data_IF_875097712242
#
_entry.id   IF_875097712242
#
_cell.length_a   1.000
_cell.length_b   1.000
_cell.length_c   1.000
_cell.angle_alpha   90.00
_cell.angle_beta   90.00
_cell.angle_gamma   90.00
#
_symmetry.space_group_name_H-M   'P 1'
#
loop_
_entity.id
_entity.type
_entity.pdbx_description
1 polymer ?
#
# COMPACT_ATOMS: atom_id res chain seq x y z
N UNK A 1 11.39 -21.87 -25.87
CA UNK A 1 11.50 -20.36 -25.65
C UNK A 1 10.75 -20.56 -24.51
N UNK A 2 11.30 -19.34 -23.66
CA UNK A 2 10.60 -19.23 -22.67
C UNK A 2 9.17 -18.76 -22.52
N UNK A 3 8.60 -19.00 -21.24
CA UNK A 3 7.27 -19.24 -20.98
C UNK A 3 6.75 -18.37 -20.14
N UNK A 4 6.05 -17.73 -20.21
CA UNK A 4 5.31 -17.05 -18.54
C UNK A 4 5.24 -17.89 -17.28
N UNK A 5 5.62 -17.31 -16.25
CA UNK A 5 5.69 -18.60 -15.17
C UNK A 5 4.56 -18.04 -13.96
N UNK A 6 3.65 -18.92 -13.84
CA UNK A 6 2.37 -18.60 -12.63
C UNK A 6 2.94 -19.54 -11.37
N UNK A 7 2.84 -18.64 -10.28
CA UNK A 7 3.38 -19.35 -9.00
C UNK A 7 2.19 -19.01 -8.14
N UNK A 8 1.99 -20.53 -8.24
CA UNK A 8 0.57 -20.89 -7.42
C UNK A 8 0.68 -21.37 -5.74
N UNK A 9 0.59 -20.55 -5.03
CA UNK A 9 0.70 -20.83 -3.68
C UNK A 9 -0.54 -21.39 -3.19
N UNK A 10 -0.48 -22.45 -2.84
CA UNK A 10 -1.69 -23.61 -1.87
C UNK A 10 -1.13 -24.40 -0.33
N UNK A 11 -1.89 -24.26 0.38
CA UNK A 11 -2.07 -25.55 1.29
C UNK A 11 -1.83 -26.14 1.18
N UNK A 12 -1.32 -27.39 0.52
CA UNK A 12 -0.90 -28.19 0.20
C UNK A 12 -1.44 -29.69 0.70
N UNK A 13 -1.49 -29.57 2.35
CA UNK A 13 -1.93 -30.40 2.73
C UNK A 13 -3.03 -31.26 3.24
N UNK A 14 -3.97 -29.90 2.67
CA UNK A 14 -5.48 -30.13 2.59
C UNK A 14 -6.35 -29.87 1.36
N UNK A 15 -5.37 -29.28 0.33
CA UNK A 15 -6.01 -28.63 -0.67
C UNK A 15 -5.07 -29.12 -2.56
N UNK A 16 -4.17 -30.52 -1.93
CA UNK A 16 -3.39 -30.60 -3.08
C UNK A 16 -4.32 -30.88 -4.68
N UNK A 17 -5.37 -31.72 -3.92
CA UNK A 17 -6.20 -32.66 -5.44
C UNK A 17 -6.50 -31.23 -6.09
N UNK A 18 -7.43 -30.07 -5.57
CA UNK A 18 -7.53 -28.79 -6.46
C UNK A 18 -6.54 -28.06 -6.81
N UNK A 19 -5.30 -28.07 -6.21
CA UNK A 19 -4.40 -27.75 -6.95
C UNK A 19 -3.47 -28.21 -8.14
N UNK A 20 -3.39 -29.65 -7.77
CA UNK A 20 -3.14 -30.76 -8.95
C UNK A 20 -4.34 -30.51 -9.93
N UNK A 21 -5.73 -30.19 -9.89
CA UNK A 21 -6.50 -30.09 -10.66
C UNK A 21 -6.13 -29.18 -11.02
N UNK A 22 -5.98 -27.73 -11.25
CA UNK A 22 -5.42 -26.58 -11.78
C UNK A 22 -4.44 -26.72 -12.46
N UNK A 23 -3.18 -26.85 -11.92
CA UNK A 23 -2.00 -27.66 -12.72
C UNK A 23 -2.19 -28.20 -13.91
N UNK A 24 -3.24 -29.62 -13.96
CA UNK A 24 -3.59 -30.12 -15.15
C UNK A 24 -4.18 -29.27 -16.31
N UNK A 25 -4.97 -28.61 -15.91
CA UNK A 25 -5.86 -27.64 -16.73
C UNK A 25 -4.62 -26.90 -17.47
N UNK A 26 -3.66 -26.40 -17.10
CA UNK A 26 -2.61 -25.44 -17.61
C UNK A 26 -2.18 -25.58 -19.13
N UNK A 27 -1.96 -24.39 -19.59
CA UNK A 27 -1.58 -24.75 -21.27
C UNK A 27 -0.57 -24.64 -21.69
N UNK A 28 0.26 -25.86 -22.26
CA UNK A 28 1.81 -25.42 -22.70
C UNK A 28 2.21 -24.62 -22.90
N UNK A 29 1.66 -22.96 -22.99
CA UNK A 29 2.65 -22.31 -23.29
C UNK A 29 2.75 -21.35 -21.96
N UNK A 30 2.35 -21.90 -20.69
CA UNK A 30 2.60 -21.33 -19.45
C UNK A 30 3.12 -22.41 -18.80
N UNK A 31 3.82 -21.75 -17.52
CA UNK A 31 4.61 -22.89 -16.61
C UNK A 31 4.01 -22.66 -15.01
N UNK A 32 3.79 -23.31 -14.11
CA UNK A 32 3.68 -23.38 -12.85
C UNK A 32 4.64 -23.70 -12.07
N UNK A 33 4.88 -23.14 -11.06
CA UNK A 33 5.11 -23.45 -9.56
C UNK A 33 4.80 -23.35 -8.72
N UNK A 34 4.84 -24.57 -8.02
CA UNK A 34 3.74 -24.68 -6.80
C UNK A 34 4.39 -24.80 -5.59
N UNK A 35 4.23 -23.98 -4.59
CA UNK A 35 4.61 -23.34 -3.36
C UNK A 35 3.78 -24.32 -2.28
N UNK A 36 4.51 -25.08 -1.72
CA UNK A 36 3.46 -25.61 -0.29
C UNK A 36 3.27 -24.78 1.38
N UNK A 37 2.20 -24.07 1.70
CA UNK A 37 2.30 -23.31 2.83
C UNK A 37 0.99 -24.12 3.45
N UNK A 38 0.61 -25.24 3.50
CA UNK A 38 0.12 -26.08 4.25
C UNK A 38 0.54 -26.22 5.84
N UNK A 39 0.24 -26.57 6.72
CA UNK A 39 0.29 -26.95 7.93
C UNK A 39 1.24 -27.89 7.97
N UNK A 40 0.79 -28.80 7.59
CA UNK A 40 1.62 -30.13 7.57
C UNK A 40 2.39 -30.22 6.44
N UNK A 41 3.56 -30.71 6.08
CA UNK A 41 4.44 -30.80 5.24
C UNK A 41 4.18 -31.86 3.91
N UNK A 42 3.67 -31.51 2.60
CA UNK A 42 3.24 -32.47 1.77
C UNK A 42 4.24 -32.49 0.84
N UNK A 43 4.96 -34.06 0.62
CA UNK A 43 5.35 -34.25 -0.66
C UNK A 43 4.76 -35.02 -1.47
N UNK A 44 5.13 -34.05 -3.21
CA UNK A 44 4.42 -34.47 -4.06
C UNK A 44 5.61 -34.71 -5.54
N UNK A 45 6.00 -34.93 -6.08
CA UNK A 45 6.68 -34.62 -7.51
C UNK A 45 6.29 -33.19 -8.38
N UNK A 46 5.03 -32.82 -8.24
CA UNK A 46 4.65 -31.55 -9.00
C UNK A 46 5.02 -30.33 -7.69
N UNK A 47 5.31 -30.40 -6.54
CA UNK A 47 5.48 -29.32 -5.67
C UNK A 47 7.01 -28.60 -5.78
N UNK A 48 7.10 -27.89 -6.45
CA UNK A 48 8.37 -27.01 -7.09
C UNK A 48 9.25 -26.39 -5.73
N UNK A 49 8.44 -25.84 -5.44
CA UNK A 49 8.82 -25.10 -3.77
C UNK A 49 8.32 -25.82 -2.55
N UNK A 50 9.16 -26.35 -2.36
CA UNK A 50 8.48 -27.08 -1.20
C UNK A 50 8.55 -26.93 0.69
N UNK A 51 8.09 -27.23 1.16
CA UNK A 51 7.50 -26.46 2.72
C UNK A 51 8.61 -26.34 3.46
N UNK A 52 8.78 -24.73 4.38
CA UNK A 52 9.97 -24.97 5.02
C UNK A 52 10.44 -26.16 6.09
N UNK A 53 9.71 -26.79 6.64
CA UNK A 53 10.27 -27.92 7.39
C UNK A 53 10.67 -28.79 6.78
N UNK A 54 10.90 -29.21 5.58
CA UNK A 54 11.27 -29.89 4.41
C UNK A 54 12.74 -30.27 4.21
N UNK A 55 13.14 -28.54 4.25
CA UNK A 55 14.08 -27.90 3.77
C UNK A 55 15.28 -27.94 5.27
N UNK A 56 14.89 -27.45 6.22
CA UNK A 56 15.31 -27.27 7.51
C UNK A 56 15.99 -28.69 7.87
N UNK A 57 15.51 -29.76 7.40
CA UNK A 57 16.33 -30.58 7.43
C UNK A 57 17.36 -31.64 6.61
N UNK A 58 18.02 -30.81 5.91
CA UNK A 58 18.45 -30.77 4.69
C UNK A 58 20.12 -30.78 5.64
N UNK A 59 20.35 -29.85 6.28
CA UNK A 59 21.67 -28.94 7.37
C UNK A 59 21.95 -30.07 8.46
N UNK A 60 20.95 -31.21 8.67
CA UNK A 60 21.50 -31.36 9.83
C UNK A 60 21.91 -33.36 9.29
N UNK A 61 21.52 -33.51 8.27
CA UNK A 61 21.86 -35.11 8.04
C UNK A 61 23.04 -35.71 7.95
N UNK A 62 23.99 -34.74 7.74
CA UNK A 62 25.29 -34.69 7.05
C UNK A 62 26.36 -35.18 8.29
N UNK A 63 26.15 -34.73 9.46
CA UNK A 63 26.70 -35.02 10.80
C UNK A 63 26.04 -36.29 11.81
N UNK A 64 25.62 -37.46 11.33
CA UNK A 64 25.87 -38.32 12.15
C UNK A 64 27.09 -39.34 12.20
N UNK A 65 28.00 -38.99 12.40
CA UNK A 65 29.09 -39.69 13.37
C UNK A 65 29.93 -39.32 14.24
N UNK A 66 29.91 -39.45 15.46
CA UNK A 66 30.85 -38.97 16.74
C UNK A 66 31.08 -38.18 17.67
N UNK A 67 31.22 -37.78 18.61
CA UNK A 67 31.50 -36.99 19.67
C UNK A 67 30.32 -36.26 20.25
N UNK A 68 30.37 -36.71 21.93
CA UNK A 68 30.43 -35.52 22.74
C UNK A 68 31.95 -34.49 22.60
N UNK A 69 30.85 -33.76 22.75
CA UNK A 69 32.21 -32.39 23.93
C UNK A 69 31.51 -30.86 23.53
N UNK A 70 31.45 -30.91 24.83
CA UNK A 70 30.69 -29.39 25.39
C UNK A 70 31.80 -28.28 25.03
N UNK A 71 31.19 -27.23 24.12
CA UNK A 71 31.59 -25.58 24.38
C UNK A 71 31.69 -25.02 23.03
N UNK A 72 30.89 -23.98 22.98
CA UNK A 72 30.49 -22.76 22.58
C UNK A 72 29.11 -22.46 22.79
N UNK A 73 28.38 -21.28 23.34
CA UNK A 73 26.88 -21.09 23.61
C UNK A 73 26.52 -20.67 22.19
N UNK A 74 26.08 -21.12 21.12
CA UNK A 74 25.13 -20.96 20.25
C UNK A 74 24.02 -21.89 20.48
N UNK A 75 22.90 -21.66 21.19
CA UNK A 75 21.75 -22.93 21.40
C UNK A 75 20.99 -22.64 19.80
N UNK A 76 21.31 -23.42 19.07
CA UNK A 76 20.49 -23.53 17.98
C UNK A 76 19.45 -23.82 18.05
N UNK A 77 18.43 -23.23 18.41
CA UNK A 77 17.09 -23.52 18.74
C UNK A 77 16.06 -23.87 17.46
N UNK A 78 16.14 -25.65 17.86
CA UNK A 78 15.56 -26.30 16.46
C UNK A 78 14.10 -25.60 16.54
N UNK A 79 13.46 -25.11 15.57
CA UNK A 79 12.53 -23.95 15.14
C UNK A 79 11.17 -24.93 15.53
N UNK A 80 10.07 -24.86 16.29
CA UNK A 80 9.31 -25.56 16.17
C UNK A 80 8.55 -25.68 15.17
N UNK A 81 8.01 -27.09 14.34
CA UNK A 81 7.66 -27.33 13.17
C UNK A 81 6.06 -26.84 13.20
N UNK A 82 5.70 -26.05 12.23
CA UNK A 82 4.14 -25.74 12.01
C UNK A 82 3.37 -26.24 12.29
N UNK A 83 2.98 -27.59 12.45
CA UNK A 83 2.19 -28.58 12.89
C UNK A 83 1.60 -27.90 14.11
N UNK A 84 2.75 -28.08 15.02
CA UNK A 84 2.35 -28.04 16.15
C UNK A 84 2.20 -26.29 16.90
N UNK A 85 2.48 -25.12 16.20
CA UNK A 85 2.05 -24.44 16.41
C UNK A 85 0.81 -23.71 16.99
N UNK A 86 0.43 -22.78 17.47
CA UNK A 86 -1.28 -22.38 17.42
C UNK A 86 -1.29 -21.73 15.95
N UNK A 87 -2.80 -21.97 15.39
CA UNK A 87 -3.08 -21.62 14.28
C UNK A 87 -2.52 -20.06 14.04
N UNK A 88 -2.85 -19.16 14.69
CA UNK A 88 -2.72 -17.91 14.25
C UNK A 88 -1.39 -17.72 13.88
N UNK A 89 -0.62 -18.59 15.15
CA UNK A 89 1.50 -18.63 14.78
C UNK A 89 1.37 -18.90 13.95
N UNK A 90 0.95 -19.95 13.71
CA UNK A 90 1.30 -20.71 12.03
C UNK A 90 1.16 -19.94 10.56
N UNK A 91 0.05 -19.07 10.62
CA UNK A 91 -0.46 -18.32 9.57
C UNK A 91 0.82 -17.32 9.12
N UNK A 92 0.62 -16.50 10.44
CA UNK A 92 1.97 -15.31 10.23
C UNK A 92 3.62 -16.10 9.61
N UNK A 93 4.02 -17.07 10.50
CA UNK A 93 4.86 -17.90 9.57
C UNK A 93 5.44 -17.98 8.76
N UNK A 94 4.25 -18.56 8.34
CA UNK A 94 3.98 -19.30 6.60
C UNK A 94 4.23 -18.11 5.61
N UNK A 95 3.05 -17.06 6.38
CA UNK A 95 2.90 -16.24 5.11
C UNK A 95 4.33 -15.21 5.21
N UNK A 96 4.94 -15.32 5.89
CA UNK A 96 6.45 -14.37 5.67
C UNK A 96 7.19 -15.05 4.89
N UNK A 97 7.37 -16.14 5.49
CA UNK A 97 7.99 -17.80 4.12
C UNK A 97 7.60 -17.35 2.92
N UNK A 98 6.03 -17.25 2.74
CA UNK A 98 5.71 -16.98 1.60
C UNK A 98 5.91 -16.24 0.63
N UNK A 99 6.30 -14.78 1.70
CA UNK A 99 5.90 -13.71 1.13
C UNK A 99 7.63 -13.36 0.48
N UNK A 100 8.45 -13.95 1.36
CA UNK A 100 10.00 -13.83 1.52
C UNK A 100 10.27 -14.48 0.04
N UNK A 101 9.46 -15.78 -0.10
CA UNK A 101 9.73 -16.88 -1.63
C UNK A 101 9.23 -15.94 -2.76
N UNK A 102 8.34 -15.38 -2.51
CA UNK A 102 7.60 -14.61 -3.63
C UNK A 102 8.53 -13.47 -3.93
N UNK A 103 9.01 -12.86 -3.25
CA UNK A 103 9.73 -11.50 -3.61
C UNK A 103 11.07 -12.09 -4.40
N UNK A 104 11.60 -13.13 -3.66
CA UNK A 104 13.18 -13.85 -4.61
C UNK A 104 12.79 -13.82 -5.75
N UNK A 105 11.72 -14.94 -5.95
CA UNK A 105 11.29 -15.27 -7.49
C UNK A 105 11.01 -13.93 -8.27
N UNK A 106 10.18 -13.01 -7.77
CA UNK A 106 9.46 -12.24 -8.49
C UNK A 106 10.81 -11.08 -8.93
N UNK A 107 12.02 -10.74 -7.85
CA UNK A 107 12.90 -9.91 -8.23
C UNK A 107 13.98 -10.59 -9.24
N UNK A 108 14.07 -12.26 -8.92
CA UNK A 108 14.74 -13.04 -10.04
C UNK A 108 13.97 -13.12 -11.63
N UNK A 109 12.96 -12.59 -12.12
CA UNK A 109 12.26 -12.72 -12.61
C UNK A 109 11.78 -13.78 -13.56
N UNK A 110 11.54 -14.40 -12.29
CA UNK A 110 11.15 -16.26 -12.22
C UNK A 110 9.76 -16.45 -12.43
N UNK A 111 9.42 -15.36 -12.13
CA UNK A 111 7.47 -15.25 -12.22
C UNK A 111 6.38 -14.13 -12.32
N UNK A 112 5.79 -14.17 -13.19
CA UNK A 112 4.56 -13.73 -13.78
C UNK A 112 3.59 -13.10 -13.90
N UNK A 113 2.95 -13.92 -12.53
CA UNK A 113 1.59 -13.66 -11.80
C UNK A 113 1.87 -15.22 -10.75
N UNK A 114 0.82 -14.54 -9.90
CA UNK A 114 0.71 -15.32 -8.58
C UNK A 114 -1.39 -15.85 -8.91
N UNK A 115 -1.29 -16.81 -8.73
CA UNK A 115 -2.52 -17.50 -8.66
C UNK A 115 -2.38 -18.25 -7.19
N UNK A 116 -3.36 -18.27 -6.02
CA UNK A 116 -3.95 -19.36 -5.15
C UNK A 116 -5.50 -19.64 -5.09
N UNK A 117 -5.85 -20.62 -3.87
CA UNK A 117 -7.21 -21.05 -4.04
C UNK A 117 -6.96 -21.50 -2.28
N UNK A 118 -7.99 -20.82 -1.69
CA UNK A 118 -8.38 -21.59 -0.62
C UNK A 118 -10.01 -20.86 0.28
N UNK A 119 -10.07 -21.10 1.34
CA UNK A 119 -10.81 -20.69 2.01
C UNK A 119 -10.17 -19.84 2.89
N UNK A 120 -11.04 -19.07 4.23
CA UNK A 120 -10.29 -17.40 5.13
C UNK A 120 -8.48 -17.79 5.19
N UNK A 121 -8.02 -18.68 5.80
CA UNK A 121 -6.99 -19.02 6.35
C UNK A 121 -6.15 -18.96 4.73
N UNK A 122 -6.64 -19.93 3.68
CA UNK A 122 -5.42 -20.15 2.48
C UNK A 122 -4.99 -18.46 1.97
N UNK A 123 -6.56 -18.09 2.03
CA UNK A 123 -6.75 -16.55 1.63
C UNK A 123 -5.43 -15.34 2.15
N UNK A 124 -6.04 -15.81 3.58
CA UNK A 124 -4.94 -14.80 4.32
C UNK A 124 -3.37 -15.04 4.04
N UNK A 125 -3.11 -16.06 4.15
CA UNK A 125 -1.43 -16.84 3.71
C UNK A 125 -1.31 -15.85 2.65
N UNK A 126 -2.20 -16.31 1.38
CA UNK A 126 -1.52 -15.90 -0.08
C UNK A 126 -1.60 -14.78 -0.60
N UNK A 127 -2.96 -14.08 0.28
CA UNK A 127 -2.80 -12.62 0.25
C UNK A 127 -2.20 -11.67 0.80
N UNK A 128 -1.20 -12.32 1.97
CA UNK A 128 -0.38 -11.87 2.47
C UNK A 128 1.23 -11.48 1.46
N UNK A 129 1.32 -12.60 0.74
CA UNK A 129 2.11 -12.68 -0.10
C UNK A 129 2.36 -12.27 -1.05
N UNK A 130 1.05 -11.91 -2.24
CA UNK A 130 0.37 -11.16 -2.67
C UNK A 130 0.75 -9.77 -2.81
N UNK A 131 0.79 -8.83 -1.28
CA UNK A 131 0.46 -7.95 -1.27
C UNK A 131 2.10 -7.42 -0.52
N UNK A 132 2.73 -8.41 -0.08
CA UNK A 132 4.21 -8.03 0.11
C UNK A 132 5.20 -8.42 -0.54
N UNK A 133 4.88 -9.63 -1.03
CA UNK A 133 6.03 -9.62 -2.21
C UNK A 133 6.43 -9.34 -3.91
N UNK A 134 5.27 -8.65 -3.75
CA UNK A 134 5.19 -8.00 -4.90
C UNK A 134 4.69 -6.73 -5.27
N UNK A 135 4.91 -5.68 -5.96
CA UNK A 135 4.33 -4.50 -6.18
C UNK A 135 3.25 -4.45 -6.69
N UNK A 136 2.35 -3.02 -6.67
CA UNK A 136 1.16 -3.11 -7.56
C UNK A 136 1.18 -2.93 -8.76
N UNK A 137 0.56 -3.31 -9.44
CA UNK A 137 0.58 -3.54 -11.14
C UNK A 137 1.03 -4.89 -11.51
N UNK A 138 2.19 -5.74 -10.57
CA UNK A 138 2.33 -7.28 -10.67
C UNK A 138 0.70 -7.91 -10.80
N UNK A 139 0.60 -9.04 -11.63
CA UNK A 139 -0.51 -9.76 -11.62
C UNK A 139 -0.74 -10.97 -10.28
N UNK A 140 -1.63 -10.90 -9.82
CA UNK A 140 -2.15 -11.36 -8.63
C UNK A 140 -3.78 -11.77 -8.55
N UNK A 141 -4.16 -13.31 -8.47
CA UNK A 141 -5.49 -13.35 -8.17
C UNK A 141 -5.50 -14.60 -7.22
N UNK A 142 -6.78 -14.79 -6.13
CA UNK A 142 -6.94 -15.15 -5.66
C UNK A 142 -8.16 -15.65 -5.78
N UNK A 143 -8.97 -17.34 -5.79
CA UNK A 143 -9.69 -18.00 -5.86
C UNK A 143 -10.42 -18.17 -3.91
N UNK A 144 -11.41 -17.40 -3.52
CA UNK A 144 -11.50 -17.13 -2.34
C UNK A 144 -13.22 -17.52 -1.87
N UNK A 145 -13.25 -18.45 -0.70
CA UNK A 145 -14.67 -18.56 -0.57
C UNK A 145 -14.98 -17.40 0.59
N UNK A 146 -14.17 -16.46 0.86
CA UNK A 146 -14.27 -15.39 1.57
C UNK A 146 -14.87 -13.85 0.23
N UNK A 147 -14.67 -14.14 -0.79
CA UNK A 147 -14.87 -13.33 -1.68
C UNK A 147 -16.11 -12.31 -2.13
N UNK A 148 -17.33 -13.08 -1.43
CA UNK A 148 -18.48 -12.35 -1.74
C UNK A 148 -18.97 -11.93 0.20
N UNK A 149 -18.06 -10.75 0.62
CA UNK A 149 -17.99 -10.46 2.36
C UNK A 149 -17.07 -9.30 1.73
N UNK A 150 -16.70 -8.91 3.47
CA UNK A 150 -15.75 -8.25 3.98
C UNK A 150 -14.23 -8.35 3.00
N UNK A 151 -13.75 -7.68 2.39
CA UNK A 151 -12.44 -7.79 1.93
C UNK A 151 -11.77 -7.07 1.92
N UNK A 152 -11.83 -6.00 2.70
CA UNK A 152 -10.98 -4.77 2.79
C UNK A 152 -9.59 -5.75 3.45
N UNK A 153 -9.50 -6.29 4.08
CA UNK A 153 -8.18 -7.30 4.78
C UNK A 153 -7.12 -7.97 4.05
N UNK A 154 -7.80 -8.11 3.14
CA UNK A 154 -7.15 -9.05 1.85
C UNK A 154 -6.67 -8.62 0.98
N UNK A 155 -7.47 -6.98 0.08
CA UNK A 155 -6.61 -6.48 -0.37
C UNK A 155 -5.67 -5.59 0.01
N UNK A 156 -6.53 -4.62 1.21
CA UNK A 156 -5.63 -3.28 1.64
C UNK A 156 -5.58 -2.19 0.30
N UNK A 157 -4.38 -1.72 0.60
CA UNK A 157 -4.18 -0.60 -0.59
C UNK A 157 -3.49 -1.42 -1.95
N UNK A 158 -4.02 -2.52 -2.55
CA UNK A 158 -3.04 -3.10 -3.17
C UNK A 158 -3.96 -3.63 -5.08
N UNK A 159 -3.50 -4.17 -5.92
CA UNK A 159 -4.45 -4.69 -6.85
C UNK A 159 -5.05 -6.59 -6.92
N UNK A 160 -4.99 -6.79 -5.84
CA UNK A 160 -5.47 -8.04 -5.75
C UNK A 160 -6.57 -8.63 -6.32
N UNK A 161 -6.67 -9.32 -7.58
CA UNK A 161 -8.62 -9.53 -8.08
C UNK A 161 -8.50 -11.12 -7.10
N UNK A 162 -10.01 -10.74 -6.33
CA UNK A 162 -11.21 -11.77 -5.78
C UNK A 162 -11.45 -12.31 -6.84
N UNK A 163 -11.45 -13.60 -7.39
CA UNK A 163 -12.64 -14.47 -7.68
C UNK A 163 -13.84 -15.69 -6.32
N UNK A 164 -14.64 -14.93 -6.43
CA UNK A 164 -15.49 -16.45 -5.81
C UNK A 164 -15.09 -17.52 -6.11
N UNK A 165 -15.30 -19.01 -4.89
CA UNK A 165 -15.16 -19.59 -5.42
C UNK A 165 -16.48 -20.30 -5.34
N UNK A 166 -18.01 -19.84 -5.18
CA UNK A 166 -18.93 -20.02 -4.74
C UNK A 166 -19.47 -21.32 -4.22
N UNK A 167 -18.83 -22.43 -4.38
CA UNK A 167 -18.63 -23.74 -3.01
C UNK A 167 -17.44 -23.36 -2.43
N UNK A 168 -17.55 -23.95 -0.91
CA UNK A 168 -15.91 -24.30 -0.36
C UNK A 168 -15.21 -24.97 -1.56
N UNK A 169 -13.82 -24.56 -1.46
CA UNK A 169 -12.33 -25.43 -2.06
C UNK A 169 -12.34 -26.52 -1.77
N UNK A 170 -13.55 -28.03 -1.83
CA UNK A 170 -13.17 -29.13 -1.04
C UNK A 170 -13.93 -30.33 -2.15
N UNK A 171 -12.96 -31.05 -2.81
CA UNK A 171 -13.35 -31.65 -3.50
C UNK A 171 -13.15 -31.53 -5.03
N UNK A 172 -13.76 -32.48 -6.07
CA UNK A 172 -13.69 -32.11 -7.46
C UNK A 172 -15.36 -31.83 -8.02
N UNK A 173 -16.06 -31.21 -7.38
CA UNK A 173 -17.23 -30.86 -8.26
C UNK A 173 -17.40 -30.31 -9.27
N UNK A 174 -18.03 -30.28 -9.86
CA UNK A 174 -18.09 -29.57 -11.48
C UNK A 174 -18.38 -27.87 -11.63
N UNK A 175 -18.73 -27.63 -10.58
CA UNK A 175 -18.71 -25.83 -10.43
C UNK A 175 -17.28 -25.37 -9.68
N UNK A 176 -17.00 -25.96 -8.63
CA UNK A 176 -15.53 -25.33 -8.38
C UNK A 176 -14.40 -25.84 -9.47
N UNK A 177 -14.71 -26.74 -10.02
CA UNK A 177 -13.67 -26.99 -11.46
C UNK A 177 -13.50 -26.19 -12.51
N UNK A 178 -14.75 -25.48 -12.67
CA UNK A 178 -14.94 -24.35 -13.88
C UNK A 178 -14.44 -23.30 -13.39
N UNK A 179 -15.01 -22.76 -12.41
CA UNK A 179 -14.28 -22.00 -11.40
C UNK A 179 -12.62 -21.58 -11.15
N UNK A 180 -12.53 -22.73 -10.95
CA UNK A 180 -10.61 -23.31 -11.15
C UNK A 180 -10.06 -22.87 -12.35
N UNK A 181 -10.44 -23.42 -13.48
CA UNK A 181 -10.24 -22.94 -14.91
C UNK A 181 -10.70 -21.72 -15.12
N UNK A 182 -11.50 -20.83 -14.97
CA UNK A 182 -11.63 -19.40 -15.27
C UNK A 182 -10.76 -18.98 -14.50
N UNK A 183 -10.05 -19.28 -13.49
CA UNK A 183 -9.23 -18.59 -12.77
C UNK A 183 -8.03 -18.98 -12.74
N UNK A 184 -7.60 -20.50 -13.77
CA UNK A 184 -6.40 -20.49 -14.58
C UNK A 184 -5.95 -19.34 -15.24
N UNK A 185 -7.41 -19.33 -16.14
CA UNK A 185 -6.78 -18.87 -17.72
C UNK A 185 -6.66 -17.34 -18.21
N UNK A 186 -7.38 -17.10 -16.39
CA UNK A 186 -7.83 -15.50 -15.96
C UNK A 186 -6.25 -14.87 -15.86
N UNK A 187 -5.47 -15.78 -14.93
CA UNK A 187 -4.03 -15.99 -14.18
C UNK A 187 -2.76 -16.13 -15.59
N UNK A 188 -3.18 -16.92 -16.49
CA UNK A 188 -2.39 -17.32 -17.76
C UNK A 188 -2.24 -15.59 -18.35
N UNK A 189 -3.57 -15.27 -19.17
CA UNK A 189 -3.50 -13.94 -19.71
C UNK A 189 -3.21 -12.57 -18.77
N UNK A 190 -3.05 -13.02 -17.53
CA UNK A 190 -2.24 -11.63 -17.07
C UNK A 190 -0.79 -12.09 -17.12
N UNK A 191 -0.42 -12.96 -16.51
CA UNK A 191 0.68 -13.30 -16.54
C UNK A 191 1.58 -13.32 -18.03
N UNK A 192 0.98 -13.55 -19.10
CA UNK A 192 1.52 -13.24 -20.67
C UNK A 192 1.79 -12.33 -20.78
N UNK A 193 0.90 -10.87 -20.91
CA UNK A 193 1.04 -9.63 -20.41
C UNK A 193 2.26 -8.96 -19.88
N UNK A 194 2.64 -9.70 -18.24
CA UNK A 194 3.46 -9.21 -17.81
C UNK A 194 4.94 -9.92 -18.40
N UNK A 195 4.59 -10.90 -18.91
CA UNK A 195 6.09 -11.55 -19.39
C UNK A 195 6.13 -10.48 -20.70
N UNK A 196 5.46 -10.26 -21.61
CA UNK A 196 5.85 -9.63 -22.50
C UNK A 196 6.19 -8.29 -21.86
N UNK A 197 5.42 -7.37 -21.30
CA UNK A 197 5.87 -6.12 -20.69
C UNK A 197 7.63 -6.42 -19.74
N UNK A 198 8.06 -7.65 -19.50
CA UNK A 198 9.40 -7.71 -18.53
C UNK A 198 10.15 -7.89 -19.72
N UNK A 199 10.27 -8.64 -21.06
CA UNK A 199 10.78 -8.28 -22.01
C UNK A 199 11.22 -7.18 -22.93
N UNK A 200 10.15 -6.52 -23.18
CA UNK A 200 9.77 -5.17 -24.23
C UNK A 200 10.78 -4.15 -23.29
N UNK A 201 10.84 -4.22 -21.86
CA UNK A 201 11.93 -3.42 -20.76
C UNK A 201 13.11 -3.72 -21.11
N UNK A 202 13.62 -5.09 -21.15
CA UNK A 202 14.67 -5.77 -20.91
C UNK A 202 15.54 -5.11 -22.22
N UNK A 203 14.57 -5.40 -23.69
CA UNK A 203 14.91 -4.85 -24.94
C UNK A 203 15.43 -3.47 -25.18
N UNK A 204 14.75 -2.34 -24.10
CA UNK A 204 15.09 -0.86 -24.27
C UNK A 204 15.77 -0.84 -23.32
N UNK A 205 16.38 -1.47 -22.36
CA UNK A 205 17.38 -1.05 -21.61
C UNK A 205 18.96 -1.64 -22.42
N UNK A 206 18.58 -2.63 -23.05
CA UNK A 206 19.63 -3.05 -24.20
C UNK A 206 20.12 -1.70 -25.28
N UNK A 207 18.87 -1.04 -25.91
CA UNK A 207 19.28 -0.03 -27.36
C UNK A 207 19.08 0.84 -26.28
N UNK A 208 19.42 1.32 -24.89
CA UNK A 208 19.35 3.03 -24.46
C UNK A 208 20.62 3.06 -23.69
N UNK A 209 21.41 2.01 -23.65
CA UNK A 209 22.42 2.16 -23.04
C UNK A 209 23.50 3.33 -23.64
N UNK A 210 23.19 4.18 -24.42
CA UNK A 210 23.94 5.19 -24.83
C UNK A 210 23.21 6.92 -24.41
N UNK A 211 23.02 6.64 -23.11
CA UNK A 211 22.92 8.12 -22.58
C UNK A 211 21.03 8.12 -22.12
N UNK A 212 20.58 7.94 -20.94
CA UNK A 212 19.88 8.97 -19.64
C UNK A 212 19.59 8.54 -18.59
N UNK A 213 20.03 9.28 -17.50
CA UNK A 213 20.57 8.70 -15.98
C UNK A 213 18.69 8.81 -15.68
N UNK A 214 18.38 7.78 -14.96
CA UNK A 214 17.16 7.65 -14.25
C UNK A 214 15.69 7.51 -14.44
N UNK A 215 15.20 6.50 -13.96
CA UNK A 215 13.53 6.16 -14.30
C UNK A 215 13.23 5.24 -14.79
N UNK A 216 12.76 4.08 -14.28
CA UNK A 216 12.27 2.89 -15.31
C UNK A 216 10.81 2.37 -15.37
N UNK A 217 10.43 3.14 -16.13
CA UNK A 217 8.65 2.43 -15.91
C UNK A 217 7.76 3.88 -17.21
N UNK A 218 7.74 3.40 -18.16
CA UNK A 218 6.73 4.01 -18.83
C UNK A 218 6.82 5.64 -19.39
N UNK A 219 6.43 5.86 -20.70
CA UNK A 219 6.74 6.92 -20.94
C UNK A 219 7.55 8.55 -21.08
N UNK A 220 9.27 8.00 -21.20
CA UNK A 220 9.99 9.18 -21.33
C UNK A 220 10.52 10.05 -20.49
N UNK A 221 10.43 9.40 -18.83
CA UNK A 221 11.37 9.77 -17.99
C UNK A 221 10.23 10.72 -17.35
N UNK A 222 9.16 11.05 -17.48
CA UNK A 222 8.25 12.06 -16.78
C UNK A 222 8.69 11.87 -15.21
N UNK A 223 8.32 12.76 -14.41
CA UNK A 223 8.12 12.16 -12.98
C UNK A 223 6.72 12.21 -11.87
N UNK A 224 6.73 11.70 -11.86
CA UNK A 224 5.54 10.68 -10.89
C UNK A 224 5.31 11.29 -9.86
N UNK A 225 4.57 12.08 -9.59
CA UNK A 225 3.51 13.21 -8.01
C UNK A 225 2.59 12.54 -7.89
N UNK A 226 2.54 12.12 -6.56
CA UNK A 226 1.42 12.14 -6.27
C UNK A 226 0.95 13.30 -4.94
N UNK A 227 -1.00 13.67 -5.34
CA UNK A 227 -1.64 14.92 -5.19
C UNK A 227 -2.29 14.34 -3.83
N UNK A 228 -2.61 14.44 -3.00
CA UNK A 228 -3.98 13.90 -2.07
C UNK A 228 -5.21 15.31 -2.06
N UNK A 229 -6.05 14.71 -1.72
CA UNK A 229 -7.09 15.55 -2.20
C UNK A 229 -8.44 15.01 -1.69
N UNK A 230 -9.39 16.46 -1.17
CA UNK A 230 -10.89 15.95 -0.50
C UNK A 230 -11.54 16.87 -1.81
N UNK A 231 -12.72 16.44 -1.39
CA UNK A 231 -14.03 17.23 -2.08
C UNK A 231 -13.87 18.99 -1.67
N UNK A 232 -13.51 19.12 -0.29
CA UNK A 232 -13.30 20.21 -0.22
C UNK A 232 -11.73 21.01 -0.30
N UNK A 233 -10.92 20.16 -1.03
CA UNK A 233 -9.76 20.98 -1.51
C UNK A 233 -9.36 20.69 -3.13
N UNK A 234 -10.48 20.36 -3.89
CA UNK A 234 -10.70 20.02 -5.22
C UNK A 234 -9.89 21.26 -5.89
N UNK A 235 -10.58 22.07 -5.61
CA UNK A 235 -10.08 23.73 -6.72
C UNK A 235 -8.95 23.84 -6.72
N UNK A 236 -8.05 23.70 -5.70
CA UNK A 236 -6.59 23.92 -5.16
C UNK A 236 -5.83 22.51 -5.87
N UNK A 237 -6.06 21.22 -5.56
CA UNK A 237 -5.82 20.19 -6.62
C UNK A 237 -5.83 20.24 -8.46
N UNK A 238 -6.77 20.59 -8.56
CA UNK A 238 -6.79 20.83 -10.46
C UNK A 238 -5.65 21.73 -10.69
N UNK A 239 -6.06 23.00 -10.01
CA UNK A 239 -4.73 23.57 -10.38
C UNK A 239 -3.05 24.00 -10.59
N UNK A 240 -2.73 22.50 -9.44
CA UNK A 240 -1.54 22.08 -9.23
C UNK A 240 -1.88 20.99 -9.78
N UNK A 241 -2.68 20.37 -10.28
CA UNK A 241 -2.27 19.34 -11.02
C UNK A 241 -2.02 19.61 -12.63
N UNK A 242 -2.83 20.22 -13.30
CA UNK A 242 -2.58 21.56 -14.33
C UNK A 242 -1.24 21.87 -14.58
N UNK A 243 -0.82 22.80 -13.33
CA UNK A 243 0.41 23.11 -13.74
C UNK A 243 1.43 22.63 -13.71
N UNK A 244 1.20 21.25 -12.65
CA UNK A 244 2.52 20.33 -12.97
C UNK A 244 2.62 19.75 -13.90
N UNK A 245 1.52 19.25 -14.72
CA UNK A 245 1.82 18.86 -16.18
C UNK A 245 2.13 19.40 -17.01
N UNK A 246 1.91 21.22 -17.32
CA UNK A 246 1.94 21.73 -18.20
C UNK A 246 3.57 22.23 -18.06
N UNK A 247 4.26 22.34 -16.88
CA UNK A 247 4.93 23.58 -16.65
C UNK A 247 6.17 22.55 -16.52
N UNK A 248 6.51 21.15 -16.11
CA UNK A 248 7.22 20.53 -15.20
C UNK A 248 7.17 19.53 -16.04
N UNK A 249 6.08 18.92 -16.75
CA UNK A 249 5.92 17.52 -17.49
C UNK A 249 5.68 16.42 -16.60
N UNK A 250 5.21 16.78 -15.51
CA UNK A 250 5.06 15.66 -14.90
C UNK A 250 3.49 14.33 -14.67
N UNK A 251 4.08 13.83 -14.11
CA UNK A 251 2.47 12.81 -14.40
C UNK A 251 1.38 12.80 -13.23
N UNK A 252 0.64 13.42 -13.09
CA UNK A 252 0.53 13.45 -11.58
C UNK A 252 -0.83 12.09 -11.03
N UNK A 253 -0.52 11.93 -10.46
CA UNK A 253 -1.90 10.65 -9.60
C UNK A 253 -2.37 11.46 -8.11
N UNK A 254 -3.93 11.53 -8.31
CA UNK A 254 -4.93 12.19 -7.32
C UNK A 254 -5.22 11.45 -6.72
N UNK A 255 -4.81 11.18 -5.07
CA UNK A 255 -5.36 10.44 -4.62
C UNK A 255 -6.61 10.69 -3.22
N UNK A 256 -7.74 10.34 -3.55
CA UNK A 256 -8.83 10.78 -2.47
C UNK A 256 -8.40 10.46 -1.02
N UNK A 257 -8.08 11.40 -0.34
CA UNK A 257 -8.29 11.27 1.17
C UNK A 257 -9.30 10.71 1.90
N UNK A 258 -9.12 9.17 1.81
CA UNK A 258 -10.46 8.67 2.35
C UNK A 258 -10.23 7.40 3.55
N UNK A 259 -8.80 7.61 3.60
CA UNK A 259 -7.68 6.42 4.44
C UNK A 259 -7.31 5.20 3.45
N UNK A 260 -7.98 5.38 2.79
CA UNK A 260 -7.69 4.30 1.33
C UNK A 260 -6.04 5.16 0.52
N UNK A 261 -6.77 6.47 0.25
CA UNK A 261 -5.93 6.96 -0.94
C UNK A 261 -4.73 7.55 -0.17
N UNK A 262 -4.54 8.07 1.06
CA UNK A 262 -3.25 8.42 1.40
C UNK A 262 -2.36 6.69 1.69
N UNK A 263 -3.34 5.44 2.04
CA UNK A 263 -2.50 4.38 2.44
C UNK A 263 -1.88 4.04 0.81
N UNK A 264 -2.62 4.18 -0.38
CA UNK A 264 -2.21 4.08 -1.94
C UNK A 264 -0.72 4.52 -2.12
N UNK A 265 -1.15 5.60 -2.33
CA UNK A 265 -0.34 6.96 -2.02
C UNK A 265 1.39 6.77 -1.22
N UNK A 266 1.03 6.57 -0.51
CA UNK A 266 2.18 6.04 0.60
C UNK A 266 3.12 4.47 -0.04
N UNK A 267 1.98 3.74 -0.27
CA UNK A 267 2.45 2.35 -0.59
C UNK A 267 3.19 2.29 -2.58
N UNK A 268 2.76 3.73 -3.32
CA UNK A 268 3.14 3.56 -4.46
C UNK A 268 4.78 4.14 -3.93
N UNK A 269 4.84 5.04 -3.16
CA UNK A 269 6.07 5.81 -2.75
C UNK A 269 7.16 4.60 -2.12
N UNK A 270 6.70 3.54 -1.47
CA UNK A 270 7.52 2.91 -0.58
C UNK A 270 8.36 1.88 -1.56
N UNK A 271 7.09 1.94 -2.60
CA UNK A 271 7.39 0.90 -3.71
C UNK A 271 7.89 1.52 -4.81
N UNK A 272 8.59 2.86 -4.88
CA UNK A 272 9.24 3.83 -6.07
C UNK A 272 8.70 3.70 -7.55
N UNK A 273 7.30 3.89 -7.29
CA UNK A 273 6.19 4.48 -8.25
C UNK A 273 5.95 5.98 -8.50
N UNK A 274 6.14 6.26 -7.14
CA UNK A 274 5.80 8.12 -7.29
C UNK A 274 7.51 8.46 -6.81
N UNK A 275 7.46 9.72 -7.62
CA UNK A 275 8.81 10.42 -7.58
C UNK A 275 9.16 11.53 -6.54
N UNK A 276 7.82 12.39 -6.49
CA UNK A 276 7.53 13.43 -5.34
C UNK A 276 6.04 13.58 -5.16
N UNK A 277 5.58 13.96 -3.81
CA UNK A 277 4.33 14.27 -3.30
C UNK A 277 4.09 15.71 -3.03
N UNK A 278 2.76 16.16 -3.43
CA UNK A 278 1.96 17.33 -2.84
C UNK A 278 0.61 17.13 -1.76
N UNK A 279 1.15 16.53 -0.52
CA UNK A 279 0.52 16.03 0.14
C UNK A 279 -0.44 17.21 0.96
N UNK A 280 -1.16 17.98 -0.10
CA UNK A 280 -2.27 18.93 0.45
C UNK A 280 -3.31 18.78 1.16
N UNK A 281 -3.34 17.43 0.78
CA UNK A 281 -5.27 17.27 2.07
C UNK A 281 -4.39 15.95 3.40
N UNK A 282 -4.48 16.10 4.42
CA UNK A 282 -4.38 15.65 5.64
C UNK A 282 -5.41 15.40 6.07
N UNK A 283 -6.80 15.42 5.62
CA UNK A 283 -7.80 15.20 6.75
C UNK A 283 -7.50 13.68 7.72
N UNK A 284 -6.71 12.60 7.17
CA UNK A 284 -7.06 11.52 6.91
C UNK A 284 -5.91 10.97 8.54
N UNK A 285 -5.43 12.27 8.72
CA UNK A 285 -4.88 12.42 10.38
C UNK A 285 -5.97 12.37 11.49
N UNK A 286 -6.71 13.73 10.69
CA UNK A 286 -8.00 14.22 12.20
C UNK A 286 -8.98 12.60 12.43
N UNK A 287 -8.91 11.97 11.02
CA UNK A 287 -9.89 11.11 11.35
C UNK A 287 -9.12 10.15 12.12
N UNK A 288 -7.92 9.79 12.50
CA UNK A 288 -7.13 8.53 12.69
C UNK A 288 -7.15 9.06 14.64
N UNK A 289 -7.10 10.26 14.95
CA UNK A 289 -6.66 10.87 16.37
C UNK A 289 -8.53 11.03 16.78
N UNK A 290 -9.32 11.46 15.98
CA UNK A 290 -10.56 11.68 16.29
C UNK A 290 -11.47 9.70 15.85
N UNK A 291 -10.46 9.04 15.51
CA UNK A 291 -11.75 7.87 15.51
C UNK A 291 -13.15 7.91 14.76
N UNK A 292 -12.65 8.43 13.26
CA UNK A 292 -13.34 8.57 12.23
C UNK A 292 -13.43 7.60 10.99
N UNK A 293 -14.10 7.78 10.25
CA UNK A 293 -13.92 6.02 9.31
C UNK A 293 -13.41 6.60 8.08
N UNK A 294 -12.45 7.71 8.17
CA UNK A 294 -11.05 7.97 6.66
C UNK A 294 -10.15 7.99 7.30
N UNK A 295 -9.71 7.60 8.03
CA UNK A 295 -7.88 6.87 8.56
C UNK A 295 -7.61 6.39 7.76
N UNK A 296 -6.38 6.99 7.60
CA UNK A 296 -5.23 6.27 6.87
C UNK A 296 -4.32 5.64 7.69
N UNK A 297 -4.11 5.70 9.57
CA UNK A 297 -4.09 4.66 10.06
C UNK A 297 -2.44 5.13 10.61
N UNK A 298 -1.81 4.87 11.74
CA UNK A 298 -1.27 5.58 12.70
C UNK A 298 0.01 6.23 11.57
N UNK A 299 0.66 5.38 10.47
CA UNK A 299 2.09 5.20 10.00
C UNK A 299 1.08 6.82 9.04
N UNK A 300 0.67 7.12 8.96
CA UNK A 300 0.20 8.16 7.47
C UNK A 300 1.08 9.23 8.14
N UNK A 301 2.12 10.03 6.90
CA UNK A 301 2.67 11.22 6.58
C UNK A 301 4.70 10.29 6.60
N UNK A 302 4.69 9.02 6.47
CA UNK A 302 5.80 8.27 6.72
C UNK A 302 6.50 8.40 5.50
N UNK A 303 6.23 7.56 4.46
CA UNK A 303 6.54 7.01 3.13
C UNK A 303 7.65 7.93 2.41
N UNK A 304 7.02 9.18 2.54
CA UNK A 304 7.81 10.23 1.65
C UNK A 304 8.79 10.98 2.29
N UNK A 305 8.79 11.16 3.25
CA UNK A 305 9.63 11.50 4.41
C UNK A 305 10.87 10.44 4.78
N UNK A 306 10.52 9.22 4.61
CA UNK A 306 11.37 8.38 5.11
C UNK A 306 11.85 8.09 3.67
N UNK A 307 11.58 7.44 2.91
CA UNK A 307 12.01 7.75 1.19
C UNK A 307 13.21 8.99 0.71
N UNK A 308 13.14 9.85 1.69
CA UNK A 308 13.33 11.31 0.68
C UNK A 308 13.50 11.59 -0.49
N UNK A 309 11.94 11.58 -0.75
CA UNK A 309 11.88 12.20 -2.62
C UNK A 309 11.30 13.71 -1.53
N UNK A 310 11.39 14.38 -2.95
CA UNK A 310 10.62 16.07 -2.72
C UNK A 310 9.29 16.06 -2.17
N UNK A 311 8.52 16.71 -1.35
CA UNK A 311 7.09 16.65 -0.69
C UNK A 311 7.10 18.10 -0.50
N UNK A 312 5.95 18.38 -1.07
CA UNK A 312 5.05 19.36 -0.11
C UNK A 312 3.65 19.27 0.80
N UNK A 313 3.78 19.18 1.76
CA UNK A 313 2.67 19.39 2.71
C UNK A 313 2.12 20.39 3.05
N UNK A 314 0.83 20.20 2.91
CA UNK A 314 -0.19 21.56 3.96
C UNK A 314 -1.16 20.69 4.43
N UNK A 315 -2.20 21.16 5.08
CA UNK A 315 -3.04 20.97 6.53
C UNK A 315 -4.70 21.50 5.65
N UNK A 316 -4.78 20.85 4.58
CA UNK A 316 -6.33 20.76 3.89
C UNK A 316 -6.99 19.94 4.62
N UNK A 317 -8.50 20.85 4.38
CA UNK A 317 -9.47 19.87 5.51
C UNK A 317 -9.08 19.49 7.13
N UNK A 318 -7.81 19.70 7.30
CA UNK A 318 -7.40 19.09 8.95
C UNK A 318 -8.10 19.67 10.13
N UNK A 319 -9.48 20.69 9.92
CA UNK A 319 -10.72 20.59 10.64
C UNK A 319 -11.72 19.76 10.70
N UNK A 320 -11.50 18.95 10.30
CA UNK A 320 -12.63 17.76 10.16
C UNK A 320 -12.50 16.48 10.42
N UNK A 321 -13.08 16.14 11.23
CA UNK A 321 -13.34 13.92 10.98
C UNK A 321 -14.36 13.65 10.36
N UNK A 322 -14.64 12.70 9.60
CA UNK A 322 -15.17 11.67 9.26
C UNK A 322 -16.25 10.76 9.82
N UNK A 323 -17.55 10.97 9.79
CA UNK A 323 -18.14 10.39 10.43
C UNK A 323 -19.42 9.19 9.56
N UNK A 324 -20.04 7.70 9.85
CA UNK A 324 -21.00 7.57 9.09
C UNK A 324 -22.81 8.95 9.53
N UNK A 325 -23.67 8.19 9.48
CA UNK A 325 -24.57 9.28 9.83
C UNK A 325 -24.51 9.89 10.82
N UNK A 326 -25.37 10.65 11.16
CA UNK A 326 -25.94 11.55 12.51
C UNK A 326 -25.78 10.27 13.81
N UNK A 327 -26.40 9.61 13.52
CA UNK A 327 -27.19 8.73 14.46
C UNK A 327 -25.83 7.46 15.09
N UNK A 328 -24.71 7.46 14.32
CA UNK A 328 -23.04 6.73 14.09
C UNK A 328 -22.07 7.32 14.83
N UNK A 329 -22.39 8.87 15.18
CA UNK A 329 -21.60 9.50 16.13
C UNK A 329 -21.66 8.93 17.52
N UNK A 330 -20.49 9.08 17.69
CA UNK A 330 -19.87 8.59 19.27
C UNK A 330 -20.52 9.67 20.10
N UNK A 331 -21.00 9.15 21.21
CA UNK A 331 -21.71 10.52 22.25
C UNK A 331 -20.50 11.35 22.82
N UNK A 332 -19.41 10.91 22.60
CA UNK A 332 -18.02 12.02 22.96
C UNK A 332 -17.85 13.01 22.19
N UNK A 333 -19.04 13.37 20.84
CA UNK A 333 -18.68 14.67 20.41
C UNK A 333 -20.40 14.47 20.28
N UNK A 334 -21.07 14.72 21.07
CA UNK A 334 -22.61 15.21 21.42
C UNK A 334 -22.32 16.74 21.99
N UNK A 335 -23.31 17.75 21.29
CA UNK A 335 -22.86 19.02 21.36
C UNK A 335 -22.04 19.68 20.26
N UNK A 336 -21.26 18.82 19.81
CA UNK A 336 -19.96 19.69 18.84
C UNK A 336 -20.87 20.31 17.61
N UNK A 337 -20.03 21.14 17.00
CA UNK A 337 -19.87 21.53 15.75
C UNK A 337 -20.15 20.26 14.18
N UNK A 338 -21.59 19.96 14.09
CA UNK A 338 -21.66 19.11 12.70
C UNK A 338 -21.81 19.76 11.51
N UNK A 339 -21.72 19.07 10.48
CA UNK A 339 -21.51 19.34 9.41
C UNK A 339 -22.20 18.36 8.58
N UNK A 340 -23.68 18.28 7.91
CA UNK A 340 -24.27 17.16 7.35
C UNK A 340 -23.64 16.87 5.89
N UNK A 341 -22.91 16.05 5.49
CA UNK A 341 -22.50 16.67 3.70
C UNK A 341 -23.10 15.49 2.96
N UNK A 342 -23.40 14.55 3.27
CA UNK A 342 -24.96 14.22 2.69
C UNK A 342 -25.26 12.45 3.78
N UNK A 343 -27.10 12.38 3.30
CA UNK A 343 -27.42 10.94 4.12
C UNK A 343 -26.32 10.35 5.26
N UNK A 344 -25.24 10.01 4.47
CA UNK A 344 -24.56 8.93 4.82
C UNK A 344 -23.20 9.36 5.25
N UNK A 345 -22.82 10.41 5.38
CA UNK A 345 -21.96 10.98 5.95
C UNK A 345 -21.89 12.76 7.03
N UNK A 346 -21.54 12.22 8.16
CA UNK A 346 -21.68 13.46 9.00
C UNK A 346 -19.83 14.37 9.60
N UNK A 347 -19.93 15.49 9.28
CA UNK A 347 -18.60 15.80 9.91
C UNK A 347 -18.55 16.31 10.67
N UNK A 348 -17.68 16.12 11.85
CA UNK A 348 -17.36 16.63 13.49
C UNK A 348 -16.26 17.74 12.94
N UNK A 349 -16.04 19.16 13.44
CA UNK A 349 -15.38 19.85 13.66
C UNK A 349 -14.21 20.09 14.93
N UNK A 350 -12.76 19.89 15.12
CA UNK A 350 -12.34 19.69 15.31
C UNK A 350 -11.59 21.03 16.36
N UNK A 351 -11.80 20.65 17.34
CA UNK A 351 -11.33 22.17 18.78
C UNK A 351 -9.83 22.39 18.55
N UNK A 352 -9.60 23.17 19.32
CA UNK A 352 -8.10 23.47 19.84
C UNK A 352 -7.52 22.39 20.42
N UNK A 353 -7.91 21.62 20.78
CA UNK A 353 -7.16 20.65 21.55
C UNK A 353 -6.98 19.50 20.51
N UNK A 354 -7.89 19.21 19.72
CA UNK A 354 -7.75 18.01 18.80
C UNK A 354 -6.76 18.40 17.50
N UNK A 355 -6.67 19.64 17.16
CA UNK A 355 -6.07 20.64 16.45
C UNK A 355 -4.37 20.85 16.76
N UNK A 356 -4.09 20.84 17.95
CA UNK A 356 -3.11 20.38 18.89
C UNK A 356 -2.38 19.07 18.85
N UNK A 357 -3.39 18.41 18.62
CA UNK A 357 -3.08 16.75 18.77
C UNK A 357 -2.60 16.58 17.22
N UNK A 358 -3.54 17.07 16.46
CA UNK A 358 -3.47 16.80 15.06
C UNK A 358 -2.03 17.75 14.08
N UNK A 359 -1.58 18.90 14.56
CA UNK A 359 -0.65 19.30 14.23
C UNK A 359 0.83 18.31 14.80
N UNK A 360 0.62 17.67 16.66
CA UNK A 360 1.76 17.46 16.96
C UNK A 360 2.20 16.04 16.13
N UNK A 361 0.78 15.25 16.09
CA UNK A 361 0.93 14.20 14.89
C UNK A 361 2.13 14.34 13.58
N UNK A 362 1.28 15.63 12.76
CA UNK A 362 1.92 15.93 11.71
C UNK A 362 3.65 16.61 11.81
N UNK A 363 4.24 17.16 13.12
CA UNK A 363 5.18 17.52 13.00
C UNK A 363 6.54 16.41 13.61
N UNK A 364 5.57 15.72 14.51
CA UNK A 364 6.12 14.24 15.01
C UNK A 364 6.89 13.42 13.78
N UNK A 365 5.46 13.35 12.60
CA UNK A 365 6.20 12.31 11.33
C UNK A 365 7.26 12.69 10.96
N UNK A 366 7.24 14.33 10.30
CA UNK A 366 8.10 15.12 9.60
C UNK A 366 9.27 14.90 10.20
N UNK A 367 9.16 15.30 11.39
CA UNK A 367 10.46 15.18 12.11
C UNK A 367 11.56 14.01 12.64
N UNK A 368 10.54 12.95 12.73
CA UNK A 368 11.40 11.42 12.98
C UNK A 368 11.76 11.02 12.04
N UNK A 369 11.48 11.37 10.39
CA UNK A 369 11.11 10.36 9.56
C UNK A 369 12.05 11.39 8.38
N UNK A 370 11.90 12.54 8.27
CA UNK A 370 12.72 13.19 7.27
C UNK A 370 14.32 12.77 7.34
N UNK A 371 14.29 11.84 6.16
CA UNK A 371 15.90 11.72 5.62
C UNK A 371 16.15 13.12 5.56
N UNK A 372 15.60 13.51 4.37
CA UNK A 372 16.06 15.04 3.48
C UNK A 372 15.29 16.07 3.84
N UNK A 373 15.10 16.62 5.17
CA UNK A 373 14.65 17.59 5.37
C UNK A 373 14.64 18.80 4.83
N UNK A 374 15.59 19.00 3.75
CA UNK A 374 15.83 20.06 2.79
C UNK A 374 14.92 20.11 1.62
N UNK A 375 14.55 18.63 1.65
CA UNK A 375 13.20 18.16 0.10
C UNK A 375 12.11 18.38 1.12
N UNK A 376 11.62 18.61 2.02
CA UNK A 376 10.29 19.11 2.87
C UNK A 376 10.08 20.55 2.94
N UNK A 377 8.64 20.91 2.24
CA UNK A 377 8.55 21.90 2.17
C UNK A 377 6.98 21.83 2.96
N UNK A 378 6.29 23.14 4.10
CA UNK A 378 5.39 22.80 4.62
C UNK A 378 5.02 24.34 4.59
N UNK A 379 3.31 24.24 3.93
CA UNK A 379 2.63 25.12 3.55
C UNK A 379 1.77 25.40 4.38
N UNK A 380 1.14 26.94 5.03
CA UNK A 380 -0.22 26.93 5.90
C UNK A 380 -1.02 28.30 5.06
N UNK A 381 -2.10 27.93 4.62
CA UNK A 381 -2.69 28.52 4.41
C UNK A 381 -3.89 29.39 5.52
N UNK A 382 -3.06 30.38 5.82
CA UNK A 382 -4.31 31.12 6.73
C UNK A 382 -5.49 31.88 6.73
N UNK A 383 -5.48 31.99 5.27
CA UNK A 383 -6.65 32.28 4.25
C UNK A 383 -7.79 31.61 4.92
N UNK A 384 -7.84 29.93 5.20
CA UNK A 384 -8.46 29.09 5.58
C UNK A 384 -8.10 27.68 4.78
N UNK A 385 -8.12 26.28 5.37
CA UNK A 385 -7.57 25.27 5.41
C UNK A 385 -8.92 24.22 4.07
N UNK A 386 -10.44 24.69 3.91
CA UNK A 386 -10.92 24.17 3.32
C UNK A 386 -11.65 24.53 2.86
N UNK A 387 -13.05 24.52 1.96
CA UNK A 387 -14.16 25.23 1.17
C UNK A 387 -15.32 25.34 2.56
N UNK A 388 -15.22 24.85 3.65
CA UNK A 388 -16.50 24.85 4.69
C UNK A 388 -15.63 26.03 5.67
N UNK A 389 -14.17 26.11 5.57
CA UNK A 389 -13.77 27.00 6.69
C UNK A 389 -13.22 28.22 5.94
N UNK A 390 -14.11 29.16 5.36
CA UNK A 390 -14.05 30.06 5.39
C UNK A 390 -15.41 31.16 5.82
N UNK A 391 -15.02 32.33 5.98
CA UNK A 391 -15.96 33.46 6.57
C UNK A 391 -17.43 32.93 6.24
N UNK A 392 -18.57 32.87 7.21
CA UNK A 392 -20.02 32.64 6.65
C UNK A 392 -20.53 31.25 6.94
N UNK A 393 -19.17 30.17 6.81
CA UNK A 393 -19.79 28.87 7.06
C UNK A 393 -19.48 28.03 8.04
N UNK A 394 -19.77 27.00 8.93
CA UNK A 394 -20.00 26.63 10.10
C UNK A 394 -18.93 26.10 10.56
N UNK A 395 -17.34 25.81 9.82
CA UNK A 395 -16.32 24.93 10.27
C UNK A 395 -15.04 26.44 10.47
N UNK A 396 -15.42 27.84 9.75
CA UNK A 396 -15.01 28.84 10.12
C UNK A 396 -14.62 29.08 11.73
N UNK A 397 -13.21 28.86 12.16
CA UNK A 397 -12.64 29.58 13.28
C UNK A 397 -11.48 29.70 12.83
N UNK A 398 -10.92 30.69 12.70
CA UNK A 398 -9.38 30.97 12.61
C UNK A 398 -8.84 31.37 14.16
N UNK A 399 -9.51 31.06 15.25
CA UNK A 399 -8.73 30.77 16.38
C UNK A 399 -7.78 29.36 16.52
N UNK A 400 -9.42 28.15 16.20
CA UNK A 400 -8.69 27.07 16.07
C UNK A 400 -7.75 26.38 15.12
N UNK A 401 -7.74 27.11 13.90
CA UNK A 401 -6.90 27.19 12.97
C UNK A 401 -5.28 27.72 13.33
N UNK A 402 -4.75 29.18 14.04
CA UNK A 402 -4.06 29.39 14.91
C UNK A 402 -3.06 28.21 15.50
N UNK A 403 -4.20 27.91 16.15
CA UNK A 403 -3.86 26.83 17.17
C UNK A 403 -3.03 25.91 16.34
N UNK A 404 -3.76 24.99 15.32
CA UNK A 404 -2.99 24.06 14.35
C UNK A 404 -1.40 24.72 13.66
N UNK A 405 -1.51 25.99 13.19
CA UNK A 405 -0.27 26.71 12.98
C UNK A 405 0.67 27.03 13.82
N UNK A 406 0.14 27.67 14.76
CA UNK A 406 1.58 27.78 15.45
C UNK A 406 2.03 26.90 16.35
N UNK A 407 1.25 25.63 16.77
CA UNK A 407 1.77 24.15 17.13
C UNK A 407 2.92 23.58 16.45
N UNK A 408 2.02 23.52 14.64
CA UNK A 408 3.00 22.70 13.94
C UNK A 408 4.80 23.34 13.69
N UNK A 409 4.42 25.09 13.59
CA UNK A 409 5.80 25.52 13.55
C UNK A 409 6.25 25.99 15.09
N UNK A 410 6.13 25.39 15.97
CA UNK A 410 7.02 25.39 17.31
C UNK A 410 7.48 23.79 17.56
N UNK A 411 6.53 22.73 16.77
CA UNK A 411 6.84 21.63 17.34
C UNK A 411 7.78 20.82 15.78
N UNK A 412 8.28 22.06 15.14
CA UNK A 412 9.46 21.86 13.33
C UNK A 412 10.32 22.64 13.66
N UNK A 413 10.35 23.61 14.94
CA UNK A 413 11.36 24.04 14.91
C UNK A 413 12.98 23.33 15.12
N UNK A 414 14.28 24.20 14.41
CA UNK A 414 15.60 23.62 14.44
C UNK A 414 15.22 21.96 13.66
N UNK A 415 14.10 21.59 12.71
CA UNK A 415 14.26 20.44 11.92
C UNK A 415 15.03 20.87 10.70
N UNK A 416 15.25 21.83 10.12
CA UNK A 416 15.36 21.87 8.93
C UNK A 416 14.84 21.95 7.84
N UNK A 417 13.46 21.81 7.91
CA UNK A 417 11.96 21.76 7.03
C UNK A 417 11.54 23.42 7.16
N UNK A 418 11.48 23.92 5.96
CA UNK A 418 11.00 25.23 5.61
C UNK A 418 9.56 25.12 5.76
N UNK A 419 9.05 26.36 6.68
CA UNK A 419 7.46 26.56 6.64
C UNK A 419 7.02 27.66 6.57
N UNK A 420 6.13 27.76 5.58
CA UNK A 420 5.72 28.89 4.88
C UNK A 420 4.03 28.98 5.40
N UNK A 421 3.76 30.77 6.19
CA UNK A 421 2.57 30.90 6.01
C UNK A 421 2.34 31.60 4.82
N UNK A 422 0.98 31.17 4.14
CA UNK A 422 0.49 32.06 3.09
C UNK A 422 -0.61 32.63 3.47
N UNK A 423 -0.59 33.90 3.20
CA UNK A 423 -1.72 34.55 3.63
C UNK A 423 -3.53 34.09 2.54
N UNK A 424 -3.28 33.40 1.51
CA UNK A 424 -4.26 32.91 0.97
C UNK A 424 -5.39 31.78 1.33
N UNK A 425 -6.31 31.74 0.65
CA UNK A 425 -7.20 30.26 1.30
C UNK A 425 -6.49 29.14 0.42
N UNK A 426 -6.57 28.37 1.23
CA UNK A 426 -6.27 27.07 -0.07
C UNK A 426 -6.41 26.65 -0.65
N UNK A 427 -8.00 27.43 -1.23
CA UNK A 427 -8.68 27.02 -2.86
C UNK A 427 -8.01 28.21 -3.45
N UNK A 428 -7.08 29.19 -3.37
CA UNK A 428 -6.96 30.63 -4.34
C UNK A 428 -6.06 30.03 -5.20
N UNK A 429 -6.19 30.15 -6.31
CA UNK A 429 -5.43 29.83 -7.91
C UNK A 429 -3.77 29.98 -7.67
N UNK A 430 -3.80 31.25 -7.13
CA UNK A 430 -2.26 31.78 -6.75
C UNK A 430 -1.60 30.97 -5.80
N UNK A 431 -2.15 30.41 -4.67
CA UNK A 431 -1.63 29.20 -3.50
C UNK A 431 -1.25 27.99 -4.55
N UNK A 432 -2.32 27.61 -4.90
CA UNK A 432 -2.24 26.42 -6.05
C UNK A 432 -1.19 26.39 -6.71
N UNK A 433 -0.57 27.05 -7.65
CA UNK A 433 0.44 27.73 -8.33
C UNK A 433 1.51 27.70 -7.53
N UNK A 434 1.66 28.64 -6.29
CA UNK A 434 2.43 28.56 -5.40
C UNK A 434 3.15 27.03 -5.07
N UNK A 435 1.98 26.52 -4.61
CA UNK A 435 2.44 25.23 -4.09
C UNK A 435 3.39 24.16 -4.94
N UNK A 436 2.33 24.56 -6.14
CA UNK A 436 2.67 23.59 -7.72
C UNK A 436 4.63 23.96 -7.85
N UNK A 437 4.78 25.72 -7.94
CA UNK A 437 5.96 25.48 -8.56
C UNK A 437 6.70 25.40 -7.10
N UNK A 438 6.79 25.43 -5.82
CA UNK A 438 7.49 24.87 -4.79
C UNK A 438 8.02 23.41 -4.93
N UNK A 439 7.03 22.48 -5.72
CA UNK A 439 7.11 21.23 -5.81
C UNK A 439 8.54 20.74 -6.88
N UNK A 440 7.73 21.55 -8.65
CA UNK A 440 8.21 21.24 -9.35
C UNK A 440 9.85 22.17 -9.39
N UNK A 441 10.00 22.84 -8.85
CA UNK A 441 11.18 23.48 -8.48
C UNK A 441 12.25 22.28 -7.92
N UNK A 442 11.76 22.13 -6.77
CA UNK A 442 12.58 21.04 -6.00
C UNK A 442 12.60 19.60 -7.08
N UNK A 443 11.75 19.16 -8.20
CA UNK A 443 11.93 18.11 -9.20
C UNK A 443 12.98 18.28 -9.79
N UNK A 444 13.06 19.61 -10.35
CA UNK A 444 13.87 19.78 -11.37
C UNK A 444 15.19 19.87 -11.31
N UNK A 445 16.01 20.62 -9.88
CA UNK A 445 16.91 20.77 -9.34
C UNK A 445 17.21 19.49 -9.00
N UNK A 446 16.84 18.09 -9.06
CA UNK A 446 17.57 16.85 -8.81
C UNK A 446 17.71 16.22 -10.07
#
# INVERSE_FOLDING_TARGET
MEKPTILLIGTCDTKLPELLYTISQCPDSTNILLMDVGRTPTLHPLISIQHPDLTTTTTTKENKENEETKNNGEVIRKEEEYKSLPRTTYIQKISNHATTTTADLYKAGRIHAILSLGGSCGTNIATAAMRQGVPVGFPKLMVSTMASGDVSSYIEETDITLMYSVVDVAGGNWILKRVLGNALFGAVGMALREFTFQKDRIGRDVEGSVGKNGGDGGDGGKKRVGVTMFGVTTPCVDVIRERLEREYGAEVYVFHATGAGGKAMERLVREGQIDAVVDLTTSEVVDELMGGVLSAGPARLEAAAKKGIPQVVSVGACEMANFGPPSTIPPRYEGRVLYEHNPTVTLVRANAEESRQIARFIAEKLRTFAVRPDLIRLVLPTGGISMVDVPGQSFYDPEVDEVLFSTIEKELQGSGISITRDPRHINDPDFATSVADMLGGMITSM
#
